data_IF_038339779813
#
_entry.id   IF_038339779813
#
_cell.length_a   1.000
_cell.length_b   1.000
_cell.length_c   1.000
_cell.angle_alpha   90.00
_cell.angle_beta   90.00
_cell.angle_gamma   90.00
#
_symmetry.space_group_name_H-M   'P 1'
#
loop_
_entity.id
_entity.type
_entity.pdbx_description
1 polymer ?
#
# COMPACT_ATOMS: atom_id res chain seq x y z
N UNK A 1 -39.79 0.83 -21.90
CA UNK A 1 -38.62 0.00 -21.32
C UNK A 1 -37.36 0.05 -21.45
N UNK A 2 -37.22 0.64 -20.27
CA UNK A 2 -35.34 1.33 -20.39
C UNK A 2 -34.73 0.39 -19.38
N UNK A 3 -33.62 -0.33 -20.12
CA UNK A 3 -33.02 -1.96 -19.86
C UNK A 3 -32.14 -1.29 -19.06
N UNK A 4 -31.77 -0.89 -17.80
CA UNK A 4 -30.57 -0.65 -16.93
C UNK A 4 -29.32 -1.37 -17.33
N UNK A 5 -28.61 -0.95 -17.84
CA UNK A 5 -27.00 -1.67 -17.90
C UNK A 5 -26.78 -2.00 -16.20
N UNK A 6 -26.14 -2.92 -16.47
CA UNK A 6 -25.59 -3.55 -15.60
C UNK A 6 -24.34 -2.72 -15.27
N UNK A 7 -24.49 -1.88 -13.89
CA UNK A 7 -23.34 -1.32 -13.21
C UNK A 7 -21.98 -2.53 -13.14
N UNK A 8 -21.66 -2.60 -13.88
CA UNK A 8 -20.17 -3.02 -14.03
C UNK A 8 -19.12 -2.17 -13.40
N UNK A 9 -18.84 -2.62 -12.05
CA UNK A 9 -17.95 -2.37 -10.48
C UNK A 9 -16.70 -2.31 -11.15
N UNK A 10 -16.34 -1.08 -10.71
CA UNK A 10 -14.41 -0.65 -11.14
C UNK A 10 -13.66 -1.42 -10.55
N UNK A 11 -14.39 -2.29 -9.87
CA UNK A 11 -13.53 -3.29 -9.01
C UNK A 11 -13.01 -4.51 -10.01
N UNK A 12 -11.83 -5.02 -9.75
CA UNK A 12 -11.59 -6.57 -10.18
C UNK A 12 -10.80 -7.13 -9.39
N UNK A 13 -11.26 -8.44 -8.63
CA UNK A 13 -10.48 -9.41 -8.17
C UNK A 13 -9.09 -9.91 -7.97
N UNK A 14 -8.45 -9.66 -7.80
CA UNK A 14 -6.29 -10.46 -8.10
C UNK A 14 -7.15 -11.71 -7.62
N UNK A 15 -7.74 -12.89 -7.19
CA UNK A 15 -7.86 -14.22 -6.91
C UNK A 15 -9.24 -14.19 -7.77
N UNK A 16 -9.26 -15.11 -9.04
CA UNK A 16 -10.25 -15.84 -10.00
C UNK A 16 -11.45 -16.21 -8.82
N UNK A 17 -12.60 -15.90 -8.26
CA UNK A 17 -13.57 -16.86 -8.09
C UNK A 17 -13.60 -16.66 -9.65
N UNK A 18 -13.99 -18.33 -10.36
CA UNK A 18 -15.05 -18.70 -11.06
C UNK A 18 -16.35 -18.81 -10.62
N UNK A 19 -17.62 -17.97 -10.35
CA UNK A 19 -18.75 -18.79 -10.16
C UNK A 19 -18.98 -19.51 -11.38
N UNK A 20 -19.14 -20.83 -11.06
CA UNK A 20 -19.76 -22.17 -11.92
C UNK A 20 -20.80 -22.70 -11.71
N UNK A 21 -21.96 -22.47 -12.28
CA UNK A 21 -23.26 -22.88 -11.77
C UNK A 21 -22.82 -24.03 -12.42
N UNK A 22 -23.85 -25.27 -11.09
CA UNK A 22 -24.21 -26.37 -11.72
C UNK A 22 -23.14 -27.49 -12.78
N UNK A 23 -22.91 -28.50 -11.91
CA UNK A 23 -23.38 -30.01 -11.94
C UNK A 23 -22.59 -30.96 -11.18
N UNK A 24 -22.96 -31.85 -10.55
CA UNK A 24 -22.58 -33.18 -10.41
C UNK A 24 -21.31 -34.25 -11.02
N UNK A 25 -20.42 -34.93 -10.57
CA UNK A 25 -20.40 -35.58 -9.31
C UNK A 25 -19.32 -36.39 -9.51
N UNK A 26 -18.80 -37.59 -9.15
CA UNK A 26 -17.45 -37.56 -7.79
C UNK A 26 -15.99 -38.27 -8.41
N UNK A 27 -14.96 -38.29 -7.49
CA UNK A 27 -14.04 -39.27 -7.17
C UNK A 27 -12.92 -38.33 -6.74
N UNK A 28 -12.63 -38.99 -5.58
CA UNK A 28 -11.32 -38.92 -5.22
C UNK A 28 -10.80 -40.10 -4.81
N UNK A 29 -9.53 -40.58 -5.09
CA UNK A 29 -8.96 -40.64 -4.30
C UNK A 29 -7.27 -40.68 -3.32
N UNK A 30 -7.28 -40.32 -2.04
CA UNK A 30 -6.56 -40.46 -1.09
C UNK A 30 -4.54 -40.91 -2.06
N UNK A 31 -3.46 -41.03 -1.32
CA UNK A 31 -2.66 -40.65 -0.02
C UNK A 31 -1.72 -40.40 -0.77
N UNK A 32 -0.38 -39.47 -0.05
CA UNK A 32 0.12 -40.24 0.81
C UNK A 32 1.14 -39.20 1.43
N UNK A 33 1.69 -39.21 2.61
CA UNK A 33 2.09 -37.88 3.97
C UNK A 33 3.95 -39.08 3.33
N UNK A 34 4.82 -38.09 3.75
CA UNK A 34 6.09 -38.67 4.04
C UNK A 34 6.70 -37.54 4.59
N UNK A 35 7.03 -38.27 5.98
CA UNK A 35 7.77 -37.39 7.20
C UNK A 35 9.37 -37.31 6.68
N UNK A 36 10.18 -35.96 7.15
CA UNK A 36 11.12 -35.84 7.04
C UNK A 36 11.62 -34.31 7.91
N UNK A 37 11.48 -34.57 9.47
CA UNK A 37 12.24 -33.68 10.36
C UNK A 37 13.57 -33.49 10.15
N UNK A 38 13.89 -31.75 10.24
CA UNK A 38 15.34 -31.73 10.84
C UNK A 38 14.72 -29.96 11.59
N UNK A 39 14.72 -30.01 12.89
CA UNK A 39 15.10 -28.94 13.42
C UNK A 39 16.27 -28.18 13.37
N UNK A 40 16.47 -26.55 12.37
CA UNK A 40 17.17 -25.49 12.88
C UNK A 40 17.47 -24.72 12.09
N UNK A 41 16.56 -23.78 11.89
CA UNK A 41 16.87 -22.76 10.99
C UNK A 41 15.77 -21.37 11.30
N UNK A 42 15.21 -21.31 12.56
CA UNK A 42 14.84 -20.21 13.26
C UNK A 42 15.35 -19.47 13.92
N UNK A 43 15.99 -18.15 12.88
CA UNK A 43 16.81 -16.98 12.94
C UNK A 43 17.03 -16.47 11.57
N UNK A 44 16.46 -15.63 10.69
CA UNK A 44 17.43 -14.52 10.01
C UNK A 44 16.75 -13.81 9.25
N UNK A 45 16.03 -12.84 9.66
CA UNK A 45 15.91 -11.65 8.67
C UNK A 45 15.08 -11.50 7.33
N UNK A 46 13.70 -10.67 7.78
CA UNK A 46 13.14 -10.06 6.80
C UNK A 46 13.66 -9.41 5.88
N UNK A 47 14.21 -9.52 4.58
CA UNK A 47 14.61 -8.88 3.49
C UNK A 47 13.90 -7.70 3.10
N UNK A 48 14.15 -7.15 3.86
CA UNK A 48 14.32 -5.30 3.28
C UNK A 48 14.00 -5.16 1.56
N UNK A 49 14.69 -5.92 1.04
CA UNK A 49 14.46 -5.59 -0.22
C UNK A 49 13.13 -6.45 -0.97
N UNK A 50 12.36 -6.97 0.44
CA UNK A 50 11.22 -7.49 -0.29
C UNK A 50 10.16 -6.27 -0.26
N UNK A 51 10.67 -5.10 0.34
CA UNK A 51 9.67 -4.00 0.15
C UNK A 51 9.94 -2.71 -0.69
N UNK A 52 11.04 -3.25 -1.99
CA UNK A 52 11.39 -2.31 -2.91
C UNK A 52 9.90 -2.76 -4.44
N UNK A 53 9.64 -1.78 -5.29
CA UNK A 53 8.35 -1.54 -5.95
C UNK A 53 9.38 -2.66 -7.37
N UNK A 54 8.62 -3.82 -7.75
CA UNK A 54 8.89 -4.53 -8.88
C UNK A 54 8.83 -3.50 -10.78
N UNK A 55 7.63 -2.37 -10.03
CA UNK A 55 7.56 -1.59 -11.24
C UNK A 55 8.83 -0.30 -11.91
N UNK A 56 9.87 -0.13 -10.45
CA UNK A 56 11.02 0.83 -11.25
C UNK A 56 11.44 -0.14 -12.42
N UNK A 57 12.00 -1.62 -11.89
CA UNK A 57 12.38 -2.15 -12.76
C UNK A 57 11.39 -2.01 -14.64
N UNK A 58 10.66 -2.65 -14.42
CA UNK A 58 9.80 -2.77 -15.43
C UNK A 58 9.27 -1.81 -16.35
N UNK A 59 9.27 -0.71 -15.92
CA UNK A 59 8.52 1.00 -16.27
C UNK A 59 10.16 1.23 -17.07
N UNK A 60 11.60 1.20 -16.37
CA UNK A 60 13.13 1.47 -16.93
C UNK A 60 12.69 0.45 -18.22
N UNK A 61 12.47 -0.76 -17.80
CA UNK A 61 13.15 -2.23 -19.31
C UNK A 61 12.22 -1.71 -19.99
N UNK A 62 11.19 -1.23 -19.96
CA UNK A 62 9.77 -0.69 -21.29
C UNK A 62 10.47 0.72 -21.88
N UNK A 63 10.96 1.79 -21.04
CA UNK A 63 11.36 2.58 -20.92
C UNK A 63 12.80 2.58 -22.21
N UNK A 64 13.61 1.83 -21.93
CA UNK A 64 14.94 1.64 -22.48
C UNK A 64 15.07 0.49 -23.78
N UNK A 65 13.98 -0.69 -23.60
CA UNK A 65 13.86 -1.61 -24.54
C UNK A 65 12.85 -1.03 -25.49
N UNK A 66 11.61 -1.04 -25.37
CA UNK A 66 10.64 -0.82 -26.47
C UNK A 66 10.14 0.67 -26.74
N UNK A 67 10.55 1.88 -26.16
CA UNK A 67 10.70 3.02 -26.91
C UNK A 67 11.61 3.61 -27.72
N UNK A 68 11.79 3.98 -28.59
CA UNK A 68 12.69 4.72 -29.42
C UNK A 68 12.76 6.04 -28.70
N UNK A 69 13.86 6.07 -27.81
CA UNK A 69 14.03 7.40 -27.62
C UNK A 69 13.83 8.82 -27.91
N UNK A 70 12.48 9.63 -28.01
CA UNK A 70 12.27 10.71 -27.81
C UNK A 70 12.90 10.82 -26.19
N UNK A 71 14.15 11.41 -26.16
CA UNK A 71 14.22 12.06 -24.98
C UNK A 71 13.48 12.72 -23.86
N UNK A 72 12.75 11.98 -23.15
CA UNK A 72 11.62 13.70 -22.85
C UNK A 72 12.77 14.00 -21.86
N UNK A 73 13.05 15.65 -22.05
CA UNK A 73 13.76 16.34 -21.38
C UNK A 73 13.28 16.08 -19.61
N UNK A 74 14.07 15.99 -18.61
CA UNK A 74 13.65 16.14 -17.04
C UNK A 74 12.86 17.51 -17.24
N UNK A 75 11.77 17.71 -16.95
CA UNK A 75 11.46 18.98 -16.24
C UNK A 75 10.74 19.22 -15.23
N UNK A 76 10.97 20.57 -14.61
CA UNK A 76 10.83 20.43 -13.07
C UNK A 76 12.04 20.74 -12.06
N UNK A 77 12.22 20.84 -10.72
CA UNK A 77 12.88 20.68 -9.99
C UNK A 77 14.16 19.32 -10.05
N UNK A 78 15.08 19.48 -10.25
CA UNK A 78 16.15 18.17 -10.32
C UNK A 78 17.17 18.36 -9.22
N UNK A 79 17.94 17.55 -8.38
CA UNK A 79 18.78 17.09 -7.42
C UNK A 79 19.64 16.40 -7.40
N UNK A 80 20.88 16.05 -8.22
CA UNK A 80 22.06 14.80 -8.31
C UNK A 80 22.80 15.07 -7.13
N UNK A 81 22.54 13.77 -6.34
CA UNK A 81 23.94 13.58 -5.85
C UNK A 81 24.44 12.42 -6.32
N UNK A 82 26.05 12.97 -6.34
CA UNK A 82 27.06 11.69 -7.21
C UNK A 82 28.52 11.83 -6.22
N UNK A 83 28.91 10.29 -6.06
CA UNK A 83 30.19 10.17 -5.43
C UNK A 83 30.97 9.44 -6.38
N UNK A 84 31.97 9.22 -5.73
CA UNK A 84 32.72 8.01 -6.70
C UNK A 84 33.52 7.10 -5.15
N UNK A 85 33.36 5.94 -5.02
CA UNK A 85 33.71 5.23 -4.10
C UNK A 85 35.22 4.50 -4.15
N UNK A 86 35.51 4.09 -3.27
CA UNK A 86 36.62 3.73 -3.25
C UNK A 86 37.08 2.38 -3.90
N UNK A 87 36.30 1.75 -4.51
CA UNK A 87 35.56 0.10 -5.11
C UNK A 87 35.95 0.72 -6.69
N UNK A 88 36.40 2.19 -7.36
CA UNK A 88 36.27 2.30 -8.79
C UNK A 88 34.55 2.45 -9.23
N UNK A 89 33.57 2.58 -8.12
CA UNK A 89 32.60 2.75 -8.98
C UNK A 89 31.65 4.50 -8.75
N UNK A 90 31.16 4.96 -9.79
CA UNK A 90 30.11 5.98 -9.38
C UNK A 90 29.04 5.61 -9.13
N UNK A 91 28.34 6.16 -8.00
CA UNK A 91 26.83 6.33 -7.46
C UNK A 91 26.65 7.52 -7.61
N UNK A 92 25.02 7.53 -8.69
CA UNK A 92 24.17 8.82 -8.67
C UNK A 92 22.87 8.21 -7.91
N UNK A 93 22.64 9.16 -7.64
CA UNK A 93 21.21 9.69 -7.57
C UNK A 93 20.42 10.70 -7.83
N UNK A 94 19.48 10.38 -8.94
CA UNK A 94 18.84 11.77 -9.58
C UNK A 94 17.41 11.99 -8.91
N UNK A 95 17.03 12.66 -8.26
CA UNK A 95 16.04 13.34 -8.30
C UNK A 95 15.03 13.99 -8.84
N UNK A 96 14.11 13.73 -8.99
CA UNK A 96 13.14 14.47 -9.81
C UNK A 96 11.79 14.26 -9.38
N UNK A 97 10.79 15.66 -10.20
CA UNK A 97 9.21 15.56 -9.44
C UNK A 97 8.63 14.45 -9.49
N UNK A 98 8.98 13.53 -10.43
CA UNK A 98 8.47 11.98 -10.66
C UNK A 98 9.13 10.89 -9.99
N UNK A 99 10.00 11.27 -9.16
CA UNK A 99 10.60 9.84 -8.65
C UNK A 99 11.81 9.86 -8.46
N UNK A 100 12.94 8.77 -7.52
CA UNK A 100 14.34 9.05 -7.55
C UNK A 100 14.89 7.89 -8.36
N UNK A 101 15.81 7.99 -9.39
CA UNK A 101 16.62 7.03 -10.11
C UNK A 101 18.27 7.11 -9.08
N UNK A 102 18.64 6.08 -9.29
CA UNK A 102 19.72 4.93 -8.48
C UNK A 102 20.70 4.31 -9.56
N UNK A 103 21.53 5.22 -9.89
CA UNK A 103 22.63 4.06 -10.91
C UNK A 103 24.30 4.21 -9.69
N UNK A 104 24.55 2.86 -10.17
CA UNK A 104 25.53 2.27 -10.00
C UNK A 104 26.61 2.35 -11.66
N UNK A 105 27.46 2.70 -11.35
CA UNK A 105 28.39 2.43 -12.64
C UNK A 105 30.15 2.52 -12.68
N UNK A 106 30.68 1.47 -13.18
CA UNK A 106 32.43 1.25 -13.09
C UNK A 106 32.68 2.25 -13.98
N UNK A 107 33.64 2.74 -13.15
CA UNK A 107 34.66 3.99 -13.58
C UNK A 107 35.66 3.81 -14.43
N UNK A 108 35.93 2.54 -14.60
CA UNK A 108 36.77 1.69 -15.56
C UNK A 108 35.97 2.17 -16.89
N UNK A 109 34.35 1.87 -17.18
CA UNK A 109 33.28 1.99 -18.28
C UNK A 109 33.37 3.51 -18.78
N UNK A 110 33.91 4.31 -18.10
CA UNK A 110 33.80 5.60 -18.98
C UNK A 110 34.67 5.76 -19.94
N UNK A 111 34.58 6.40 -20.72
CA UNK A 111 35.31 6.94 -21.59
C UNK A 111 36.18 8.24 -20.78
N UNK A 112 37.27 8.58 -20.03
CA UNK A 112 37.44 9.60 -19.43
C UNK A 112 39.51 9.89 -20.02
N UNK A 113 39.59 10.67 -21.01
CA UNK A 113 40.87 10.83 -21.40
C UNK A 113 42.31 11.06 -20.16
N UNK A 114 43.02 10.24 -20.31
CA UNK A 114 44.16 10.11 -19.10
C UNK A 114 44.16 11.09 -18.47
N UNK A 115 45.09 12.34 -18.97
CA UNK A 115 44.96 12.98 -18.57
C UNK A 115 44.11 13.91 -17.52
N UNK A 116 42.47 13.45 -17.76
CA UNK A 116 42.11 13.95 -16.50
C UNK A 116 41.46 13.33 -15.57
N UNK A 117 42.09 12.09 -15.96
CA UNK A 117 41.87 10.98 -14.45
C UNK A 117 43.09 11.61 -13.44
N UNK A 118 44.21 12.38 -13.78
CA UNK A 118 45.15 12.72 -12.99
C UNK A 118 45.00 14.12 -12.34
N UNK A 119 43.79 14.89 -13.43
CA UNK A 119 43.48 16.00 -12.51
C UNK A 119 42.51 16.21 -12.07
N UNK A 120 41.07 15.12 -11.80
CA UNK A 120 40.24 15.37 -11.44
C UNK A 120 39.10 15.27 -12.58
N UNK A 121 37.82 13.93 -12.58
CA UNK A 121 37.31 13.73 -13.53
C UNK A 121 35.88 15.05 -13.30
N UNK A 122 35.83 15.71 -14.17
CA UNK A 122 34.58 17.05 -14.13
C UNK A 122 33.50 16.01 -13.64
N UNK A 123 32.59 15.78 -13.27
CA UNK A 123 31.30 15.60 -12.42
C UNK A 123 30.36 15.50 -13.38
N UNK A 124 30.26 17.02 -14.35
CA UNK A 124 29.15 16.80 -15.17
C UNK A 124 29.66 16.22 -16.64
N UNK A 125 31.01 15.74 -17.02
CA UNK A 125 31.34 15.10 -17.92
C UNK A 125 30.93 13.51 -17.68
N UNK A 126 30.88 13.06 -16.57
CA UNK A 126 30.44 12.05 -16.11
C UNK A 126 29.13 11.65 -16.22
N UNK A 127 28.26 12.40 -15.92
CA UNK A 127 27.01 12.76 -16.04
C UNK A 127 26.15 13.02 -17.47
N UNK A 128 26.83 13.31 -18.40
CA UNK A 128 26.53 13.18 -19.96
C UNK A 128 26.98 12.19 -20.37
N UNK A 129 28.11 11.08 -19.84
CA UNK A 129 27.75 9.71 -20.64
C UNK A 129 27.15 8.87 -19.60
N UNK A 130 26.79 9.29 -18.32
CA UNK A 130 25.63 8.06 -17.66
C UNK A 130 24.16 8.55 -17.81
N UNK A 131 24.23 9.89 -17.90
CA UNK A 131 22.70 10.29 -17.69
C UNK A 131 22.37 11.33 -18.92
N UNK A 132 22.27 11.00 -20.39
CA UNK A 132 22.25 11.91 -21.28
C UNK A 132 21.19 12.54 -21.52
N UNK A 133 19.81 11.84 -20.80
CA UNK A 133 18.60 13.36 -20.78
C UNK A 133 18.23 13.97 -19.83
N UNK A 134 19.71 14.26 -18.90
CA UNK A 134 19.75 15.45 -17.94
C UNK A 134 20.54 16.51 -18.37
N UNK A 135 19.22 17.62 -18.25
CA UNK A 135 20.23 19.33 -19.30
C UNK A 135 21.18 19.74 -18.59
N UNK A 136 22.56 19.30 -18.46
CA UNK A 136 23.63 19.31 -17.63
C UNK A 136 23.38 21.01 -17.45
N UNK A 137 23.53 21.50 -19.33
CA UNK A 137 23.87 23.36 -18.99
C UNK A 137 22.50 23.83 -17.90
N UNK A 138 22.04 23.26 -17.67
CA UNK A 138 20.76 23.76 -16.57
C UNK A 138 21.32 23.79 -14.82
N UNK A 139 22.17 22.46 -14.75
CA UNK A 139 22.59 21.82 -13.35
C UNK A 139 23.44 23.31 -12.84
N UNK A 140 23.77 23.52 -11.43
CA UNK A 140 24.55 24.43 -10.43
C UNK A 140 25.45 23.31 -9.47
N UNK A 141 26.36 23.92 -9.53
CA UNK A 141 27.33 22.69 -8.19
C UNK A 141 26.88 23.35 -6.88
N UNK A 142 25.94 22.94 -5.72
CA UNK A 142 25.46 22.96 -4.72
C UNK A 142 26.55 22.66 -3.60
N UNK A 143 27.59 23.17 -2.77
CA UNK A 143 28.46 22.59 -1.86
C UNK A 143 27.73 23.05 -0.52
N UNK A 144 26.71 23.53 -0.07
CA UNK A 144 26.41 23.97 1.07
C UNK A 144 26.36 22.94 2.45
N UNK A 145 27.09 23.39 3.42
CA UNK A 145 27.43 21.85 3.94
C UNK A 145 26.27 20.97 4.81
N UNK A 146 25.17 22.15 4.85
CA UNK A 146 24.17 21.55 5.59
C UNK A 146 23.13 20.77 4.48
N UNK A 147 23.16 20.79 3.26
CA UNK A 147 22.20 20.24 1.96
C UNK A 147 22.10 18.72 2.06
N UNK A 148 23.25 17.82 2.58
CA UNK A 148 23.02 16.38 2.57
C UNK A 148 22.18 16.01 3.75
N UNK A 149 21.84 16.67 4.79
CA UNK A 149 21.03 16.38 5.98
C UNK A 149 19.83 17.02 5.66
N UNK A 150 19.24 17.95 4.87
CA UNK A 150 18.71 18.10 4.81
C UNK A 150 17.59 17.51 3.40
N UNK A 151 18.65 16.65 2.41
CA UNK A 151 17.96 16.08 1.80
C UNK A 151 17.49 14.44 2.41
N UNK A 152 17.99 14.40 3.61
CA UNK A 152 17.50 13.29 4.11
C UNK A 152 16.72 13.33 5.24
N UNK A 153 16.49 14.28 5.62
CA UNK A 153 14.86 14.89 5.82
C UNK A 153 14.13 14.82 5.00
N UNK A 154 14.33 15.78 3.74
CA UNK A 154 13.42 15.60 2.83
C UNK A 154 12.65 14.23 2.59
N UNK A 155 13.86 13.02 2.42
CA UNK A 155 13.12 11.41 1.98
C UNK A 155 12.69 10.85 2.71
N UNK A 156 12.94 11.36 4.47
CA UNK A 156 12.09 11.04 5.61
C UNK A 156 10.61 11.36 5.35
N UNK A 157 10.71 12.72 5.45
CA UNK A 157 9.42 13.08 5.02
C UNK A 157 8.54 12.34 3.95
N UNK A 158 9.10 11.97 2.99
CA UNK A 158 8.27 11.13 1.83
C UNK A 158 7.84 9.79 2.33
N UNK A 159 8.82 9.16 3.32
CA UNK A 159 8.45 8.12 3.78
C UNK A 159 6.92 7.91 4.56
N UNK A 160 5.85 7.47 4.40
CA UNK A 160 4.52 7.41 4.35
C UNK A 160 4.44 5.59 5.75
N UNK A 161 4.56 6.39 6.83
CA UNK A 161 4.77 5.83 7.92
C UNK A 161 3.44 5.19 8.89
N UNK A 162 2.44 6.00 8.55
CA UNK A 162 1.18 5.79 9.24
C UNK A 162 0.19 5.28 8.13
N UNK A 163 -0.93 4.49 8.78
CA UNK A 163 -2.14 4.17 7.68
C UNK A 163 -3.15 3.92 8.17
N UNK A 164 -4.56 4.04 7.46
CA UNK A 164 -5.87 4.27 8.22
C UNK A 164 -6.63 3.13 7.64
N UNK A 165 -7.14 2.23 8.05
CA UNK A 165 -8.13 1.66 6.93
C UNK A 165 -9.01 1.22 7.40
N UNK A 166 -10.56 1.93 6.62
CA UNK A 166 -11.91 1.05 6.93
C UNK A 166 -12.18 -0.03 7.16
N UNK A 167 -13.31 -0.19 8.35
CA UNK A 167 -13.47 -1.86 8.98
C UNK A 167 -14.73 -1.90 8.52
N UNK A 168 -16.02 -2.23 8.12
CA UNK A 168 -17.22 -2.98 8.91
C UNK A 168 -17.58 -4.26 8.60
N UNK A 169 -18.30 -4.82 9.04
CA UNK A 169 -19.00 -5.86 8.97
C UNK A 169 -20.69 -6.11 8.22
N UNK A 170 -20.81 -6.82 7.34
CA UNK A 170 -21.81 -7.50 6.55
C UNK A 170 -22.52 -8.30 7.72
N UNK A 171 -23.66 -8.29 8.26
CA UNK A 171 -24.50 -9.29 8.79
C UNK A 171 -25.17 -10.48 7.51
N UNK A 172 -25.71 -11.74 8.01
CA UNK A 172 -26.62 -12.26 7.44
C UNK A 172 -27.53 -11.90 6.25
N UNK A 173 -27.15 -11.99 4.95
CA UNK A 173 -28.63 -10.93 4.08
C UNK A 173 -28.14 -9.54 3.45
N UNK A 174 -27.10 -9.27 4.02
CA UNK A 174 -26.30 -7.91 3.61
C UNK A 174 -25.15 -8.22 2.86
N UNK A 175 -25.22 -7.35 1.73
CA UNK A 175 -24.51 -7.54 0.47
C UNK A 175 -23.55 -6.09 -0.27
N UNK A 176 -24.61 -4.79 0.37
CA UNK A 176 -23.75 -3.79 0.11
C UNK A 176 -23.27 -3.07 1.40
N UNK A 177 -22.16 -2.02 0.61
CA UNK A 177 -21.69 -0.92 1.50
C UNK A 177 -22.39 -0.27 2.55
N UNK A 178 -23.96 0.32 2.20
CA UNK A 178 -24.39 1.14 2.87
C UNK A 178 -25.06 0.52 4.21
N UNK A 179 -25.48 -1.26 3.96
CA UNK A 179 -25.77 -1.99 5.11
C UNK A 179 -25.26 -2.18 6.09
N UNK A 180 -23.61 -2.45 5.96
CA UNK A 180 -22.63 -2.94 6.32
C UNK A 180 -22.56 -1.45 7.63
N UNK A 181 -22.91 -0.29 6.69
CA UNK A 181 -22.44 1.40 7.42
C UNK A 181 -23.34 1.05 8.57
N UNK A 182 -24.61 0.91 8.06
CA UNK A 182 -25.79 1.09 9.47
C UNK A 182 -25.69 0.82 10.58
N UNK A 183 -24.81 -0.56 10.24
CA UNK A 183 -25.00 -2.04 11.40
C UNK A 183 -24.96 -1.27 13.02
N UNK A 184 -25.76 -1.02 13.86
CA UNK A 184 -25.14 -0.60 15.10
C UNK A 184 -24.25 -1.44 15.71
N UNK A 185 -23.38 -0.71 16.99
CA UNK A 185 -22.57 -1.74 17.94
C UNK A 185 -23.27 -2.56 18.34
N UNK A 186 -24.07 -2.65 19.33
CA UNK A 186 -24.86 -4.05 19.93
C UNK A 186 -25.33 -5.29 18.25
N UNK A 187 -24.78 -4.70 17.52
CA UNK A 187 -25.13 -6.07 16.25
C UNK A 187 -23.63 -6.28 15.46
N UNK A 188 -22.07 -6.30 16.28
CA UNK A 188 -20.92 -6.85 16.37
C UNK A 188 -21.59 -8.33 17.04
N UNK A 189 -20.76 -8.95 15.97
CA UNK A 189 -20.79 -10.32 16.41
C UNK A 189 -19.81 -10.79 16.89
N UNK A 190 -19.70 -11.80 17.88
CA UNK A 190 -18.11 -12.80 18.38
C UNK A 190 -17.35 -12.47 17.52
N UNK A 191 -17.48 -13.14 15.84
CA UNK A 191 -16.50 -13.65 15.04
C UNK A 191 -16.02 -12.34 14.73
N UNK A 192 -16.84 -11.34 14.78
CA UNK A 192 -16.08 -9.59 13.66
C UNK A 192 -15.31 -9.17 15.49
N UNK A 193 -15.59 -8.99 16.52
CA UNK A 193 -14.98 -9.02 17.20
C UNK A 193 -13.37 -9.51 17.52
N UNK A 194 -13.48 -10.58 17.65
CA UNK A 194 -12.18 -11.46 17.50
C UNK A 194 -11.21 -11.54 16.32
N UNK A 195 -12.45 -10.88 15.46
CA UNK A 195 -11.26 -10.43 13.81
C UNK A 195 -10.59 -9.31 14.01
N UNK A 196 -11.23 -8.28 15.10
CA UNK A 196 -10.36 -6.60 15.53
C UNK A 196 -9.78 -7.08 16.64
N UNK A 197 -9.52 -8.04 17.23
CA UNK A 197 -8.65 -8.34 18.23
C UNK A 197 -7.75 -8.78 17.39
N UNK A 198 -7.56 -9.98 16.67
CA UNK A 198 -6.82 -10.03 15.77
C UNK A 198 -5.85 -9.49 15.03
N UNK A 199 -6.40 -8.31 14.64
CA UNK A 199 -5.97 -7.26 13.62
C UNK A 199 -5.16 -6.36 14.48
N UNK A 200 -5.34 -6.06 15.86
CA UNK A 200 -4.57 -5.21 16.77
C UNK A 200 -5.37 -5.03 18.55
N UNK A 201 -5.02 -4.12 18.81
CA UNK A 201 -5.61 -3.55 20.39
C UNK A 201 -6.46 -2.54 20.50
N UNK A 202 -7.58 -3.08 21.40
CA UNK A 202 -8.56 -1.97 21.26
C UNK A 202 -7.67 -0.51 22.22
N UNK A 203 -7.89 1.15 21.83
CA UNK A 203 -7.43 1.84 22.56
C UNK A 203 -8.66 2.53 22.91
N UNK A 204 -8.37 3.31 23.75
CA UNK A 204 -9.43 5.04 24.47
C UNK A 204 -8.63 5.76 23.57
N UNK A 205 -9.70 7.03 22.71
CA UNK A 205 -9.31 7.92 21.97
C UNK A 205 -9.03 9.00 22.43
N UNK A 206 -9.99 9.25 23.81
CA UNK A 206 -9.90 10.45 24.60
C UNK A 206 -8.22 10.54 25.41
N UNK A 207 -7.11 11.36 25.25
CA UNK A 207 -5.48 11.51 25.46
C UNK A 207 -4.65 10.59 24.91
N UNK A 208 -5.09 9.95 23.78
CA UNK A 208 -4.73 9.21 22.72
C UNK A 208 -3.58 9.72 21.82
N UNK A 209 -2.20 8.96 22.10
CA UNK A 209 -0.94 10.28 21.96
C UNK A 209 -0.55 9.70 20.24
N UNK A 210 -0.84 8.59 20.24
CA UNK A 210 -0.43 7.94 18.92
C UNK A 210 -1.10 8.36 17.43
N UNK A 211 -0.69 7.68 16.39
CA UNK A 211 -1.45 8.45 14.76
C UNK A 211 -2.87 8.40 15.69
N UNK A 212 -3.80 9.45 14.94
CA UNK A 212 -5.08 9.52 15.30
C UNK A 212 -5.75 9.97 14.27
N UNK A 213 -5.41 9.40 12.72
CA UNK A 213 -6.03 8.85 11.49
C UNK A 213 -7.35 9.86 11.41
N UNK A 214 -7.70 11.12 12.00
CA UNK A 214 -8.38 11.68 11.97
C UNK A 214 -9.74 12.14 12.88
N UNK A 215 -9.51 11.22 14.21
CA UNK A 215 -10.21 10.61 14.92
C UNK A 215 -10.06 11.37 16.12
N UNK A 216 -11.11 11.93 16.97
CA UNK A 216 -11.23 13.16 17.80
C UNK A 216 -10.51 12.43 18.93
N UNK A 217 -9.44 12.72 19.63
CA UNK A 217 -8.80 12.74 20.56
C UNK A 217 -9.00 13.15 22.12
N UNK A 218 -9.93 14.12 22.34
CA UNK A 218 -10.26 15.25 22.91
C UNK A 218 -11.43 15.01 23.46
N UNK A 219 -12.36 14.84 22.58
CA UNK A 219 -14.18 15.12 22.95
C UNK A 219 -14.59 13.84 22.88
N UNK A 220 -14.28 13.02 22.14
CA UNK A 220 -15.01 11.59 21.84
C UNK A 220 -16.40 11.60 20.67
N UNK A 221 -15.96 12.66 20.01
CA UNK A 221 -16.94 13.10 19.51
C UNK A 221 -16.96 11.89 17.69
N UNK A 222 -15.84 11.43 17.37
CA UNK A 222 -15.62 10.22 16.65
C UNK A 222 -15.70 8.95 17.36
N UNK A 223 -16.62 8.70 18.19
CA UNK A 223 -16.83 7.80 19.07
C UNK A 223 -15.39 7.38 20.32
N UNK A 224 -15.59 6.34 21.09
CA UNK A 224 -14.80 6.62 22.11
C UNK A 224 -13.56 5.70 22.54
N UNK A 225 -13.70 4.59 21.41
CA UNK A 225 -12.66 3.48 21.54
C UNK A 225 -11.91 3.28 19.99
N UNK A 226 -11.12 2.65 19.44
CA UNK A 226 -10.91 2.28 17.96
C UNK A 226 -9.75 1.20 18.30
N UNK A 227 -9.38 0.54 17.26
CA UNK A 227 -8.72 -0.43 16.80
C UNK A 227 -7.36 -0.02 16.20
N UNK A 228 -5.83 -0.07 17.19
CA UNK A 228 -4.57 0.27 16.85
C UNK A 228 -3.44 -0.90 17.13
N UNK A 229 -2.58 -0.44 15.68
CA UNK A 229 -1.65 -1.68 16.06
C UNK A 229 -0.79 -1.01 15.22
N UNK A 230 0.81 -1.18 16.41
CA UNK A 230 1.89 -0.81 15.94
C UNK A 230 3.05 -1.92 15.07
N UNK A 231 3.20 -1.73 13.92
CA UNK A 231 3.34 -2.91 13.30
C UNK A 231 5.25 -2.38 12.60
N UNK A 232 6.05 -3.41 12.91
CA UNK A 232 7.37 -2.82 11.98
C UNK A 232 7.29 -1.16 11.54
N UNK A 233 7.22 -0.52 12.63
CA UNK A 233 7.88 0.72 12.98
C UNK A 233 6.35 1.00 12.28
N UNK A 234 5.48 0.69 11.44
CA UNK A 234 4.24 1.52 11.05
C UNK A 234 3.07 1.59 12.16
N UNK A 235 2.69 2.80 12.12
CA UNK A 235 0.93 3.15 13.05
C UNK A 235 -0.13 2.83 11.97
N UNK A 236 -0.44 1.90 12.65
CA UNK A 236 -1.96 1.49 11.77
C UNK A 236 -3.28 1.80 12.57
N UNK A 237 -3.84 2.66 12.29
CA UNK A 237 -5.60 3.26 12.96
C UNK A 237 -6.66 2.43 12.03
N UNK A 238 -7.41 1.85 12.45
CA UNK A 238 -8.73 0.54 11.89
C UNK A 238 -9.60 2.44 12.01
N UNK A 239 -11.03 2.34 11.12
CA UNK A 239 -11.71 3.37 11.33
C UNK A 239 -12.86 2.07 11.23
N UNK A 240 -13.08 1.09 12.43
CA UNK A 240 -14.48 0.69 12.28
C UNK A 240 -15.93 1.14 13.00
N UNK A 241 -16.39 0.83 11.66
CA UNK A 241 -17.95 1.13 11.76
C UNK A 241 -18.84 1.83 13.08
N UNK A 242 -18.75 0.31 13.31
CA UNK A 242 -19.40 -0.05 14.35
C UNK A 242 -19.27 1.14 15.96
N UNK A 243 -17.86 1.21 15.79
CA UNK A 243 -17.15 2.20 16.63
C UNK A 243 -17.11 3.55 16.55
N UNK A 244 -17.36 3.78 15.42
CA UNK A 244 -17.91 4.82 15.20
C UNK A 244 -19.40 5.67 15.57
N UNK A 245 -19.27 7.18 15.12
CA UNK A 245 -21.01 7.28 15.85
C UNK A 245 -21.86 6.75 15.06
N UNK A 246 -23.15 6.83 15.36
CA UNK A 246 -24.35 5.79 14.76
C UNK A 246 -25.05 6.98 14.75
N UNK A 247 -25.86 7.37 14.05
CA UNK A 247 -27.28 7.63 14.33
C UNK A 247 -28.26 7.15 13.29
N UNK A 248 -29.06 6.49 13.80
CA UNK A 248 -30.25 6.06 13.44
C UNK A 248 -31.37 6.85 12.27
N UNK A 249 -31.26 7.90 12.08
CA UNK A 249 -32.04 8.72 11.43
C UNK A 249 -31.32 9.12 10.43
N UNK A 250 -29.68 9.25 10.33
CA UNK A 250 -29.35 9.27 9.09
C UNK A 250 -29.19 7.82 8.10
N UNK A 251 -29.93 7.75 7.19
CA UNK A 251 -29.80 6.45 6.46
C UNK A 251 -28.29 6.17 5.58
N UNK A 252 -27.92 7.57 5.50
CA UNK A 252 -26.38 7.48 4.98
C UNK A 252 -25.03 7.53 5.44
N UNK A 253 -25.58 7.59 6.98
CA UNK A 253 -24.27 7.10 7.83
C UNK A 253 -23.41 8.19 7.55
N UNK A 254 -23.56 9.27 7.00
CA UNK A 254 -22.35 10.16 6.50
C UNK A 254 -21.48 10.74 7.10
N UNK A 255 -21.27 10.38 8.35
CA UNK A 255 -20.06 10.35 10.08
C UNK A 255 -19.80 8.99 9.58
N UNK A 256 -20.14 7.97 9.24
CA UNK A 256 -19.40 7.36 9.06
C UNK A 256 -18.65 6.82 7.72
N UNK A 257 -19.34 7.51 6.86
CA UNK A 257 -18.79 6.99 5.30
C UNK A 257 -17.80 8.51 5.08
N UNK A 258 -17.65 9.56 5.94
CA UNK A 258 -16.68 10.47 5.86
C UNK A 258 -15.34 9.83 6.44
N UNK A 259 -15.63 9.35 7.27
CA UNK A 259 -14.05 8.17 7.71
C UNK A 259 -13.74 7.04 6.77
N UNK A 260 -14.67 6.15 6.58
CA UNK A 260 -14.20 4.97 6.11
C UNK A 260 -14.46 5.42 4.48
N UNK A 261 -15.24 6.10 3.80
CA UNK A 261 -15.17 6.21 2.40
C UNK A 261 -13.60 7.19 2.34
N UNK A 262 -13.24 7.77 3.04
CA UNK A 262 -11.59 8.30 2.85
C UNK A 262 -10.70 7.67 2.83
N UNK A 263 -10.81 6.23 3.33
CA UNK A 263 -9.92 5.58 3.36
C UNK A 263 -9.55 4.70 1.74
N UNK A 264 -8.47 4.24 1.57
CA UNK A 264 -7.88 3.83 0.56
C UNK A 264 -8.23 2.53 0.61
N UNK A 265 -7.97 1.98 1.66
CA UNK A 265 -8.03 0.16 1.62
C UNK A 265 -9.28 0.45 3.08
N UNK A 266 -10.59 -0.53 2.67
CA UNK A 266 -11.74 -1.03 3.19
C UNK A 266 -11.60 -2.45 3.18
N UNK A 267 -11.94 -3.34 4.69
CA UNK A 267 -11.57 -4.39 5.32
C UNK A 267 -13.27 -4.63 5.41
N UNK A 268 -13.76 -5.97 4.53
CA UNK A 268 -15.55 -6.11 4.67
C UNK A 268 -15.59 -7.37 5.46
N UNK A 269 -15.77 -7.36 6.88
CA UNK A 269 -16.00 -8.58 7.39
C UNK A 269 -17.42 -9.11 7.15
N UNK A 270 -17.54 -10.38 6.45
CA UNK A 270 -18.48 -10.96 5.67
C UNK A 270 -18.87 -12.37 6.86
N UNK A 271 -19.98 -12.15 7.51
CA UNK A 271 -20.50 -12.94 8.00
C UNK A 271 -21.01 -14.02 7.25
N UNK A 272 -20.64 -15.83 7.69
CA UNK A 272 -21.18 -16.99 6.61
C UNK A 272 -22.04 -16.74 6.08
N UNK A 273 -22.36 -16.86 4.90
CA UNK A 273 -23.07 -17.63 3.85
C UNK A 273 -22.20 -17.77 2.61
N UNK A 274 -21.26 -19.08 2.24
CA UNK A 274 -20.34 -18.91 0.93
C UNK A 274 -21.63 -18.36 -0.60
N UNK A 275 -22.56 -18.54 -0.41
CA UNK A 275 -23.56 -17.99 -1.46
C UNK A 275 -23.60 -17.01 -1.68
N UNK A 276 -23.98 -15.57 -0.30
CA UNK A 276 -23.63 -14.30 -0.30
C UNK A 276 -22.26 -13.61 -0.63
N UNK A 277 -22.19 -13.04 -1.55
CA UNK A 277 -21.04 -12.12 -2.06
C UNK A 277 -21.15 -10.33 -1.57
N UNK A 278 -20.43 -9.81 -1.20
CA UNK A 278 -20.34 -8.16 -1.17
C UNK A 278 -20.62 -7.82 -2.44
N UNK A 279 -21.00 -7.16 -2.64
CA UNK A 279 -21.31 -6.41 -4.08
C UNK A 279 -20.54 -5.08 -4.33
N UNK A 280 -19.27 -5.41 -5.04
CA UNK A 280 -18.45 -4.28 -5.13
C UNK A 280 -18.99 -3.08 -5.86
N UNK A 281 -19.99 -3.22 -6.57
CA UNK A 281 -20.89 -2.21 -7.28
C UNK A 281 -21.20 -1.37 -6.25
N UNK A 282 -21.44 -1.69 -4.94
CA UNK A 282 -22.06 -1.06 -4.13
C UNK A 282 -21.30 0.49 -3.29
N UNK A 283 -20.00 0.02 -3.24
CA UNK A 283 -18.38 0.99 -2.86
C UNK A 283 -18.82 2.22 -3.31
N UNK A 284 -19.18 2.87 -2.98
CA UNK A 284 -19.98 4.28 -3.81
C UNK A 284 -18.47 5.55 -3.67
N UNK A 285 -17.63 4.93 -2.85
CA UNK A 285 -16.48 6.40 -2.47
C UNK A 285 -15.81 6.02 -3.36
N UNK A 286 -14.78 7.30 -4.10
CA UNK A 286 -13.82 7.37 -5.51
C UNK A 286 -12.48 7.12 -4.68
N UNK A 287 -12.35 7.44 -3.37
CA UNK A 287 -11.29 7.06 -2.48
C UNK A 287 -10.52 5.78 -2.04
N UNK A 288 -12.14 4.59 -1.74
CA UNK A 288 -11.76 2.70 -1.74
C UNK A 288 -11.56 3.19 -3.53
N UNK A 289 -9.96 2.30 -3.02
CA UNK A 289 -9.01 1.55 -4.02
C UNK A 289 -8.97 -0.17 -3.92
N UNK A 290 -9.13 -0.46 -2.45
CA UNK A 290 -8.68 -1.65 -2.12
C UNK A 290 -9.80 -2.05 -1.10
N UNK A 291 -10.37 -3.14 -1.65
CA UNK A 291 -11.32 -3.95 -1.02
C UNK A 291 -10.97 -5.15 -0.59
N UNK A 292 -10.56 -5.59 0.80
CA UNK A 292 -10.37 -6.82 1.48
C UNK A 292 -11.69 -7.60 2.06
N UNK A 293 -12.30 -8.14 1.45
CA UNK A 293 -13.02 -8.83 2.08
C UNK A 293 -12.68 -10.42 3.01
N UNK A 294 -13.37 -10.65 4.35
CA UNK A 294 -12.63 -11.33 5.54
C UNK A 294 -14.11 -12.26 5.53
N UNK A 295 -13.69 -13.59 5.40
CA UNK A 295 -14.83 -14.31 6.16
C UNK A 295 -14.12 -15.58 7.02
N UNK A 296 -14.76 -15.40 8.41
CA UNK A 296 -14.92 -16.10 8.99
C UNK A 296 -14.34 -17.95 8.97
N UNK A 297 -13.60 -18.97 9.16
CA UNK A 297 -13.31 -20.34 9.20
C UNK A 297 -13.69 -20.77 10.36
N UNK A 298 -15.34 -20.95 10.86
CA UNK A 298 -15.77 -22.18 11.72
C UNK A 298 -14.77 -22.87 12.76
N UNK A 299 -14.79 -22.95 13.86
CA UNK A 299 -13.91 -24.22 14.48
C UNK A 299 -14.65 -24.62 14.48
N UNK A 300 -14.59 -26.33 13.86
CA UNK A 300 -15.09 -27.34 14.08
C UNK A 300 -16.20 -27.72 15.32
N UNK A 301 -15.78 -27.17 16.81
CA UNK A 301 -15.81 -27.61 18.41
C UNK A 301 -16.84 -26.44 18.67
N UNK A 302 -17.06 -25.09 17.95
CA UNK A 302 -17.70 -24.00 18.32
C UNK A 302 -17.27 -23.19 19.07
N UNK A 303 -15.54 -23.46 18.92
CA UNK A 303 -15.03 -22.34 19.44
C UNK A 303 -14.56 -20.98 18.74
N UNK A 304 -13.95 -19.71 18.80
CA UNK A 304 -13.89 -19.02 18.00
C UNK A 304 -13.14 -19.22 16.77
N UNK A 305 -13.32 -18.19 15.73
CA UNK A 305 -12.62 -18.83 13.93
C UNK A 305 -11.25 -19.47 14.32
N UNK A 306 -11.08 -20.70 13.46
CA UNK A 306 -9.52 -21.16 13.58
C UNK A 306 -8.51 -20.11 12.13
N UNK A 307 -8.99 -19.85 11.43
CA UNK A 307 -8.77 -19.07 10.15
C UNK A 307 -9.37 -17.94 10.02
N UNK A 308 -9.54 -17.20 8.56
CA UNK A 308 -10.08 -16.46 7.92
C UNK A 308 -9.68 -16.76 6.45
N UNK A 309 -10.80 -16.81 5.51
CA UNK A 309 -10.66 -17.04 3.86
C UNK A 309 -10.32 -15.24 3.96
N UNK A 310 -10.01 -15.04 2.54
CA UNK A 310 -9.53 -13.53 2.30
C UNK A 310 -9.39 -13.73 1.15
N UNK A 311 -10.34 -12.03 -0.02
CA UNK A 311 -10.11 -11.94 -0.83
C UNK A 311 -10.18 -10.62 -1.22
N UNK A 312 -8.95 -10.06 -1.98
CA UNK A 312 -8.58 -8.68 -2.56
C UNK A 312 -9.76 -7.96 -3.40
N UNK A 313 -9.77 -7.39 -3.52
CA UNK A 313 -10.55 -6.40 -5.20
C UNK A 313 -10.16 -5.53 -5.01
N UNK A 314 -8.99 -4.47 -6.45
CA UNK A 314 -8.76 -3.86 -6.36
C UNK A 314 -9.42 -2.76 -7.73
N UNK A 315 -9.34 -1.48 -7.54
CA UNK A 315 -9.97 -0.82 -8.64
C UNK A 315 -9.23 -0.97 -9.47
N UNK A 316 -9.80 -0.58 -10.87
CA UNK A 316 -9.36 -0.39 -12.33
C UNK A 316 -8.28 0.62 -12.18
N UNK A 317 -7.18 0.11 -12.69
CA UNK A 317 -5.88 1.16 -12.74
C UNK A 317 -4.93 1.04 -11.81
N UNK A 318 -5.63 0.24 -10.85
CA UNK A 318 -4.29 -0.18 -9.79
C UNK A 318 -3.20 -1.31 -10.09
N UNK A 319 -1.90 -1.00 -10.19
CA UNK A 319 -1.21 -2.32 -10.77
C UNK A 319 -0.28 -2.59 -9.98
N UNK A 320 0.62 -3.93 -10.13
CA UNK A 320 1.95 -4.07 -8.98
C UNK A 320 1.41 -4.57 -7.52
N UNK A 321 0.00 -4.83 -7.50
CA UNK A 321 -0.50 -5.33 -6.70
C UNK A 321 -0.45 -6.85 -6.48
N UNK A 322 0.12 -7.44 -5.74
CA UNK A 322 0.83 -9.47 -6.37
C UNK A 322 -0.67 -9.41 -5.17
N UNK A 323 -1.63 -10.37 -5.69
CA UNK A 323 -2.47 -11.08 -5.08
C UNK A 323 -2.16 -12.31 -3.83
N UNK A 324 -2.81 -12.69 -2.85
CA UNK A 324 -2.46 -13.65 -1.89
C UNK A 324 -2.71 -14.84 -2.96
N UNK A 325 -1.88 -15.74 -2.99
CA UNK A 325 -2.40 -17.08 -3.61
C UNK A 325 -3.52 -17.78 -3.18
N UNK A 326 -4.10 -18.03 -3.97
CA UNK A 326 -6.10 -18.39 -3.87
C UNK A 326 -6.13 -20.12 -3.70
N UNK A 327 -6.45 -20.89 -2.59
CA UNK A 327 -7.43 -19.79 -1.67
C UNK A 327 -6.62 -19.31 -0.59
N UNK A 328 -6.98 -18.32 -0.45
CA UNK A 328 -6.15 -17.39 0.59
C UNK A 328 -6.87 -17.50 2.08
N UNK A 329 -6.41 -18.90 2.87
CA UNK A 329 -6.61 -18.55 4.14
C UNK A 329 -5.35 -18.59 4.86
N UNK A 330 -6.13 -18.05 6.17
CA UNK A 330 -4.68 -17.38 6.80
C UNK A 330 -4.99 -17.48 7.85
N UNK A 331 -4.65 -18.14 8.77
CA UNK A 331 -4.88 -18.64 10.02
C UNK A 331 -4.73 -17.65 11.54
N UNK A 332 -5.24 -17.88 12.14
CA UNK A 332 -5.71 -17.29 13.61
C UNK A 332 -3.87 -17.24 14.07
N UNK A 333 -3.22 -16.77 13.72
CA UNK A 333 -1.90 -16.48 14.52
C UNK A 333 -1.28 -15.33 14.03
N UNK A 334 -0.52 -14.69 14.46
CA UNK A 334 0.28 -13.27 13.99
C UNK A 334 1.44 -13.67 12.87
N UNK A 335 1.83 -14.81 12.31
CA UNK A 335 2.03 -14.42 10.77
C UNK A 335 1.49 -14.16 9.92
N UNK A 336 -0.05 -14.80 10.30
CA UNK A 336 -0.54 -14.81 9.37
C UNK A 336 -1.57 -12.99 9.34
N UNK A 337 -1.70 -12.81 10.25
CA UNK A 337 -1.91 -11.28 10.81
C UNK A 337 -0.75 -10.00 10.15
N UNK A 338 0.28 -10.29 10.22
CA UNK A 338 1.65 -9.80 9.67
C UNK A 338 1.44 -9.75 8.17
N UNK A 339 1.24 -10.83 7.41
CA UNK A 339 1.06 -10.60 6.01
C UNK A 339 -0.01 -10.53 5.43
N UNK A 340 -0.96 -10.03 6.50
CA UNK A 340 -2.34 -9.49 5.91
C UNK A 340 -2.25 -7.54 6.07
N UNK A 341 -1.50 -7.68 7.13
CA UNK A 341 -1.20 -6.06 7.41
C UNK A 341 -0.30 -5.67 6.15
N UNK A 342 0.71 -6.47 5.67
CA UNK A 342 1.58 -6.55 4.51
C UNK A 342 1.05 -6.38 3.54
N UNK A 343 -0.24 -6.86 3.15
CA UNK A 343 -1.06 -7.21 1.89
C UNK A 343 -2.24 -5.51 2.07
N UNK A 344 -2.47 -4.96 2.96
CA UNK A 344 -3.50 -3.96 3.10
C UNK A 344 -2.31 -2.25 2.69
N UNK A 345 -1.13 -2.37 3.52
CA UNK A 345 0.04 -1.71 3.10
C UNK A 345 0.66 -1.65 1.72
N UNK A 346 0.34 -2.68 1.08
CA UNK A 346 0.86 -3.15 -0.34
C UNK A 346 -0.07 -2.29 -1.02
N UNK A 347 -1.09 -2.72 -1.16
CA UNK A 347 -2.65 -2.59 -1.67
C UNK A 347 -2.76 -0.87 -1.54
N UNK A 348 -2.60 -0.13 -0.23
CA UNK A 348 -2.81 0.97 -0.21
C UNK A 348 -1.78 2.12 -1.07
N UNK A 349 -0.16 1.23 -1.03
CA UNK A 349 0.82 2.16 -1.91
C UNK A 349 0.49 1.78 -3.43
N UNK A 350 0.03 0.47 -3.77
CA UNK A 350 -0.24 0.19 -5.05
C UNK A 350 -1.13 1.34 -5.85
N UNK A 351 -2.03 1.95 -5.00
CA UNK A 351 -3.17 2.94 -5.12
C UNK A 351 -2.61 4.27 -5.70
N UNK A 352 -1.27 4.33 -4.86
CA UNK A 352 -0.88 5.72 -4.74
C UNK A 352 -0.36 5.93 -6.49
N UNK A 353 -0.44 5.04 -6.68
CA UNK A 353 0.16 5.24 -8.15
C UNK A 353 -1.52 5.86 -9.40
N UNK A 354 -2.51 5.64 -8.74
CA UNK A 354 -4.00 5.95 -9.31
C UNK A 354 -3.74 8.00 -9.87
N UNK A 355 -4.56 7.99 -10.64
CA UNK A 355 -4.86 9.25 -10.97
C UNK A 355 -5.25 10.13 -9.69
N UNK A 356 -6.45 9.63 -8.70
CA UNK A 356 -6.57 10.42 -7.58
C UNK A 356 -5.31 10.73 -6.74
N UNK A 357 -4.77 10.52 -6.89
CA UNK A 357 -3.32 10.54 -5.56
C UNK A 357 -2.13 11.00 -6.07
N UNK A 358 -1.84 10.32 -7.21
CA UNK A 358 -0.71 10.46 -8.01
C UNK A 358 -0.22 12.17 -8.21
N UNK A 359 -1.06 12.92 -8.36
CA UNK A 359 -0.72 14.29 -8.67
C UNK A 359 -1.02 14.88 -7.40
N UNK A 360 -1.27 14.73 -6.26
CA UNK A 360 -0.69 15.47 -4.88
C UNK A 360 0.54 14.89 -4.28
N UNK A 361 0.71 13.49 -4.49
CA UNK A 361 2.09 13.12 -4.02
C UNK A 361 3.02 13.50 -4.78
N UNK A 362 3.16 13.89 -6.56
CA UNK A 362 3.88 14.67 -7.05
C UNK A 362 4.24 16.34 -6.53
N UNK A 363 2.79 16.80 -6.26
CA UNK A 363 3.13 18.14 -6.15
C UNK A 363 3.67 18.66 -4.57
N UNK A 364 3.81 17.59 -3.52
CA UNK A 364 4.54 17.50 -2.81
C UNK A 364 5.88 17.30 -2.21
N UNK A 365 6.37 16.33 -3.31
CA UNK A 365 7.11 16.16 -3.89
C UNK A 365 8.47 17.13 -4.70
N UNK A 366 7.73 17.74 -5.84
CA UNK A 366 7.97 18.87 -6.09
C UNK A 366 8.19 20.13 -5.01
N UNK A 367 7.72 20.55 -4.78
CA UNK A 367 7.48 21.38 -3.37
C UNK A 367 8.89 21.26 -2.12
N UNK A 368 8.72 20.04 -2.21
CA UNK A 368 10.44 19.70 -0.96
C UNK A 368 11.39 19.65 -1.85
N UNK A 369 11.36 19.26 -3.31
CA UNK A 369 12.49 19.57 -3.96
C UNK A 369 12.79 20.98 -4.34
N UNK A 370 12.18 21.73 -4.47
CA UNK A 370 12.14 23.34 -4.70
C UNK A 370 12.72 23.99 -3.13
N UNK A 371 11.87 23.73 -2.33
CA UNK A 371 11.99 24.14 -1.04
C UNK A 371 14.10 24.06 -0.71
N UNK A 372 14.40 22.60 -1.13
CA UNK A 372 15.73 22.29 -0.93
C UNK A 372 16.63 23.40 -1.89
N UNK A 373 15.69 23.27 -3.14
CA UNK A 373 16.94 23.89 -4.11
C UNK A 373 17.30 25.61 -3.84
N UNK A 374 16.35 26.51 -3.38
CA UNK A 374 15.74 27.49 -3.25
C UNK A 374 16.59 27.95 -1.76
N UNK A 375 16.67 27.08 -0.89
CA UNK A 375 17.38 27.41 0.62
C UNK A 375 18.58 27.65 0.02
N UNK A 376 19.47 26.36 -0.39
CA UNK A 376 20.87 26.09 -0.25
C UNK A 376 21.88 26.00 -1.75
N UNK A 377 21.16 26.59 -2.78
CA UNK A 377 21.92 26.04 -3.75
C UNK A 377 22.47 27.90 -4.68
#
# INVERSE_FOLDING_TARGET
>A
MTVAAPSQSDFRYLSAYTTKHTASSPFAPELAADSGCSTSANKQLFNHSALLQDRERDLEFYQTHFLDQAATTVQGPIIISMRVDQDDHVRILVRTTRGSERIEYPLSALTIPWFRKLFGVPYLSILEQICPAIPIHALELCQHPELPQELIRMEERQIIRCYKFGVFQLLPGQTQEQEGLANPCDTCTPDFMDFLHWLGEPIRLCGWKGYRAGLDVIGDTTGETSIFTQWNDYQIMFHCAPLLPFNPADRQQVERRRFIGNDIVVIVFQESDDEEHFDLSSVGSRQNHVICIVRPVPSGDGSKPSAYRVAIAVKDGIRNFVPLKFPAVLRRDNASRDLLLLKLIRGERAAYGARAFATQLLRTRESLLRDAIETYC
#
